data_IF_951666310753
#
_entry.id   IF_951666310753
#
_cell.length_a   1.000
_cell.length_b   1.000
_cell.length_c   1.000
_cell.angle_alpha   90.00
_cell.angle_beta   90.00
_cell.angle_gamma   90.00
#
_symmetry.space_group_name_H-M   'P 1'
#
loop_
_entity.id
_entity.type
_entity.pdbx_description
1 polymer ?
#
# COMPACT_ATOMS: atom_id res chain seq x y z
N UNK A 1 -21.98 10.90 -20.20
CA UNK A 1 -22.52 10.98 -18.96
C UNK A 1 -21.86 9.98 -18.27
N UNK A 2 -21.01 10.30 -16.82
CA UNK A 2 -19.94 9.67 -16.47
C UNK A 2 -21.01 8.32 -15.45
N UNK A 3 -20.54 7.61 -15.70
CA UNK A 3 -21.16 6.20 -14.67
C UNK A 3 -20.39 6.53 -13.73
N UNK A 4 -21.48 6.61 -12.54
CA UNK A 4 -21.38 7.07 -11.10
C UNK A 4 -20.61 5.07 -11.03
N UNK A 5 -19.36 5.24 -10.64
CA UNK A 5 -19.01 3.78 -10.00
C UNK A 5 -19.49 3.72 -8.71
N UNK A 6 -20.15 2.99 -8.60
CA UNK A 6 -20.74 3.09 -7.35
C UNK A 6 -19.88 2.57 -6.32
N UNK A 7 -19.59 3.34 -5.00
CA UNK A 7 -18.65 2.96 -3.91
C UNK A 7 -18.42 1.59 -4.15
N UNK A 8 -17.43 0.87 -4.10
CA UNK A 8 -16.69 -0.68 -3.76
C UNK A 8 -17.70 -0.20 -2.36
N UNK A 9 -18.69 -1.21 -2.20
CA UNK A 9 -19.33 -1.40 -1.31
C UNK A 9 -19.15 -2.27 -0.41
N UNK A 10 -18.62 -1.70 0.93
CA UNK A 10 -17.51 -1.99 2.06
C UNK A 10 -16.28 -2.29 1.66
N UNK A 11 -15.01 -2.31 2.18
CA UNK A 11 -13.75 -3.04 1.36
C UNK A 11 -13.69 -4.65 2.20
N UNK A 12 -13.23 -5.24 0.72
CA UNK A 12 -13.38 -6.42 0.45
C UNK A 12 -13.24 -7.16 2.02
N UNK A 13 -14.05 -8.37 2.53
CA UNK A 13 -14.28 -8.81 3.73
C UNK A 13 -13.01 -9.10 4.30
N UNK A 14 -12.45 -8.64 5.14
CA UNK A 14 -11.05 -8.56 5.97
C UNK A 14 -9.63 -7.93 5.05
N UNK A 15 -9.96 -7.04 3.71
CA UNK A 15 -9.03 -6.40 3.26
C UNK A 15 -8.14 -5.38 4.45
N UNK A 16 -9.20 -4.30 4.60
CA UNK A 16 -8.13 -3.40 5.28
C UNK A 16 -7.77 -4.26 6.87
N UNK A 17 -8.21 -4.94 7.26
CA UNK A 17 -8.05 -5.42 8.77
C UNK A 17 -6.54 -6.37 8.17
N UNK A 18 -6.47 -6.62 7.17
CA UNK A 18 -5.35 -7.64 6.89
C UNK A 18 -3.74 -6.72 6.29
N UNK A 19 -4.12 -5.39 5.62
CA UNK A 19 -3.34 -4.54 5.72
C UNK A 19 -2.76 -4.22 7.11
N UNK A 20 -3.65 -4.01 8.32
CA UNK A 20 -3.05 -4.06 9.56
C UNK A 20 -2.13 -4.58 9.97
N UNK A 21 -2.49 -5.96 9.99
CA UNK A 21 -2.20 -7.28 10.45
C UNK A 21 -0.61 -7.52 9.90
N UNK A 22 -0.74 -7.39 8.45
CA UNK A 22 0.56 -7.32 8.08
C UNK A 22 1.88 -6.22 8.00
N UNK A 23 1.20 -5.32 8.54
CA UNK A 23 1.89 -3.82 9.00
C UNK A 23 2.58 -4.49 10.51
N UNK A 24 1.79 -4.46 11.41
CA UNK A 24 2.11 -4.47 12.72
C UNK A 24 2.35 -5.74 13.62
N UNK A 25 2.17 -6.99 13.30
CA UNK A 25 2.71 -8.11 13.56
C UNK A 25 3.08 -9.15 12.90
N UNK A 26 4.46 -9.27 13.59
CA UNK A 26 5.27 -10.45 12.77
C UNK A 26 4.99 -11.89 13.80
N UNK A 27 3.19 -12.16 14.29
CA UNK A 27 3.28 -12.99 14.71
C UNK A 27 3.76 -12.94 16.29
N UNK A 28 4.93 -12.74 16.80
CA UNK A 28 5.16 -12.70 18.00
C UNK A 28 4.22 -11.05 18.60
N UNK A 29 3.43 -10.65 17.99
CA UNK A 29 3.31 -8.97 18.22
C UNK A 29 4.10 -7.84 18.70
N UNK A 30 5.40 -7.94 17.91
CA UNK A 30 6.30 -7.19 18.11
C UNK A 30 5.90 -5.95 17.12
N UNK A 31 6.02 -5.13 16.93
CA UNK A 31 6.48 -4.26 15.98
C UNK A 31 7.40 -4.22 15.23
N UNK A 32 7.30 -4.33 13.66
CA UNK A 32 8.59 -4.24 12.98
C UNK A 32 8.22 -3.00 12.41
N UNK A 33 9.59 -1.65 12.87
CA UNK A 33 9.31 -0.38 12.00
C UNK A 33 9.81 -0.59 10.64
N UNK A 34 9.29 -0.15 9.46
CA UNK A 34 9.77 0.32 8.16
C UNK A 34 9.51 -0.90 7.48
N UNK A 35 8.15 -1.68 7.47
CA UNK A 35 7.82 -2.98 7.21
C UNK A 35 6.35 -2.55 6.17
N UNK A 36 6.15 -1.63 5.89
CA UNK A 36 5.24 -0.85 5.21
C UNK A 36 5.17 -1.31 3.89
N UNK A 37 6.13 -1.47 3.19
CA UNK A 37 6.40 -1.80 1.79
C UNK A 37 6.18 -3.26 1.68
N UNK A 38 6.09 -4.13 2.12
CA UNK A 38 6.17 -5.69 2.73
C UNK A 38 4.84 -5.68 3.09
N UNK A 39 4.26 -4.86 3.69
CA UNK A 39 2.67 -4.70 4.16
C UNK A 39 1.78 -5.20 2.91
N UNK A 40 1.77 -3.84 2.52
CA UNK A 40 1.18 -3.31 1.04
C UNK A 40 1.83 -4.51 -0.24
N UNK A 41 2.80 -4.78 0.04
CA UNK A 41 2.90 -5.91 -1.02
C UNK A 41 1.85 -7.55 -1.08
N UNK A 42 2.36 -7.82 0.06
CA UNK A 42 1.32 -8.63 0.87
C UNK A 42 -0.16 -8.60 0.79
N UNK A 43 -0.60 -7.68 0.84
CA UNK A 43 -1.92 -6.78 0.85
C UNK A 43 -2.69 -7.21 -0.57
N UNK A 44 -1.59 -6.67 -1.60
CA UNK A 44 -1.56 -6.19 -3.11
C UNK A 44 -2.13 -8.17 -3.59
N UNK A 45 -0.75 -8.89 -3.25
CA UNK A 45 -0.74 -10.05 -3.61
C UNK A 45 -1.79 -11.22 -3.02
N UNK A 46 -2.63 -10.84 -1.80
CA UNK A 46 -3.61 -11.30 -1.26
C UNK A 46 -5.01 -11.49 -2.20
N UNK A 47 -5.22 -9.58 -2.70
CA UNK A 47 -5.91 -9.58 -3.18
C UNK A 47 -5.91 -10.00 -4.65
N UNK A 48 -4.66 -10.79 -5.44
CA UNK A 48 -5.09 -10.93 -6.74
C UNK A 48 -5.29 -12.20 -6.40
N UNK A 49 -5.28 -12.99 -5.34
CA UNK A 49 -5.05 -14.49 -5.22
C UNK A 49 -4.13 -15.21 -5.03
N UNK A 50 -2.81 -14.60 -5.20
CA UNK A 50 -1.57 -15.51 -5.27
C UNK A 50 -1.20 -15.60 -3.91
N UNK A 51 -1.66 -14.93 -2.61
CA UNK A 51 -1.35 -15.27 -1.37
C UNK A 51 -2.58 -15.61 -1.09
N UNK A 52 -2.51 -16.98 0.22
CA UNK A 52 -3.85 -17.10 1.14
C UNK A 52 -3.41 -16.64 2.19
N UNK A 53 -3.57 -15.27 2.15
CA UNK A 53 -3.06 -14.93 4.04
C UNK A 53 -4.56 -14.57 4.38
N UNK A 54 -4.87 -15.71 5.14
CA UNK A 54 -6.14 -15.50 6.48
C UNK A 54 -5.34 -14.43 7.19
N UNK A 55 -6.14 -14.10 8.05
CA UNK A 55 -5.79 -13.28 9.74
C UNK A 55 -4.93 -14.65 10.42
N UNK A 56 -5.03 -15.92 10.28
CA UNK A 56 -4.26 -16.85 11.12
C UNK A 56 -2.95 -16.76 10.62
N UNK A 57 -2.74 -16.83 9.23
CA UNK A 57 -1.79 -17.15 8.42
C UNK A 57 -0.44 -16.05 8.52
N UNK A 58 -1.49 -14.88 8.51
CA UNK A 58 -0.88 -13.33 7.82
C UNK A 58 0.67 -12.64 8.07
N UNK A 59 0.84 -13.54 10.04
CA UNK A 59 1.79 -13.07 10.45
C UNK A 59 3.03 -14.32 10.49
N UNK A 60 2.55 -15.18 9.83
CA UNK A 60 4.00 -16.43 9.56
C UNK A 60 4.18 -15.76 7.49
N UNK A 61 3.34 -15.60 6.85
CA UNK A 61 3.83 -14.79 5.62
C UNK A 61 4.53 -13.58 5.69
N UNK A 62 4.03 -12.69 6.83
CA UNK A 62 4.95 -11.61 7.01
C UNK A 62 6.33 -11.96 7.55
N UNK A 63 6.40 -12.52 8.39
CA UNK A 63 7.67 -13.42 8.94
C UNK A 63 8.47 -13.85 7.48
N UNK A 64 8.26 -14.29 7.18
CA UNK A 64 8.87 -15.29 5.22
C UNK A 64 9.49 -14.13 4.70
N UNK A 65 8.53 -12.79 4.15
CA UNK A 65 8.51 -11.99 3.42
C UNK A 65 9.90 -11.20 3.84
N UNK A 66 9.73 -10.61 5.21
CA UNK A 66 10.89 -9.94 6.13
C UNK A 66 12.34 -10.25 6.02
N UNK A 67 12.03 -11.75 5.94
CA UNK A 67 13.11 -12.56 6.32
C UNK A 67 13.84 -12.70 5.10
N UNK A 68 13.12 -12.87 3.74
CA UNK A 68 13.55 -12.91 2.17
C UNK A 68 13.98 -11.31 1.89
N UNK A 69 12.87 -10.18 2.20
CA UNK A 69 13.28 -9.51 1.41
C UNK A 69 13.05 -8.25 2.74
N UNK A 70 14.17 -8.32 3.27
CA UNK A 70 14.07 -7.23 4.32
C UNK A 70 14.12 -5.53 4.39
N UNK A 71 13.60 -4.99 5.44
CA UNK A 71 13.46 -3.45 4.90
C UNK A 71 14.34 -3.43 4.48
N UNK A 72 14.88 -1.91 3.42
CA UNK A 72 15.99 -1.59 2.90
C UNK A 72 16.55 -0.56 4.13
N UNK A 73 17.14 -0.74 5.45
CA UNK A 73 17.49 -0.47 6.54
C UNK A 73 19.22 0.67 5.90
N UNK A 74 18.56 1.65 4.96
CA UNK A 74 20.07 2.63 4.99
C UNK A 74 20.06 3.48 6.15
N UNK A 75 21.26 3.69 7.09
CA UNK A 75 21.10 4.39 8.19
C UNK A 75 20.14 4.33 9.12
N UNK A 76 18.98 3.37 8.94
CA UNK A 76 17.69 3.24 10.07
C UNK A 76 16.58 4.51 9.74
N UNK A 77 16.78 4.87 8.81
CA UNK A 77 15.49 5.71 8.43
C UNK A 77 14.92 5.39 7.32
N UNK A 78 15.64 4.04 6.04
CA UNK A 78 14.84 4.13 5.17
C UNK A 78 14.20 2.80 5.19
N UNK A 79 12.45 2.52 4.75
CA UNK A 79 11.77 1.95 4.84
C UNK A 79 12.00 0.81 3.71
N UNK A 80 10.66 0.49 3.21
CA UNK A 80 10.90 -0.51 2.04
C UNK A 80 11.11 0.86 0.79
N UNK A 81 12.18 0.56 -0.42
CA UNK A 81 12.21 0.85 -1.14
C UNK A 81 11.32 0.23 -2.64
N UNK A 82 10.87 1.33 -3.48
CA UNK A 82 10.22 0.38 -4.94
C UNK A 82 10.53 -0.62 -5.39
N UNK A 83 12.07 -0.56 -5.77
CA UNK A 83 12.52 -1.93 -5.82
C UNK A 83 12.34 -3.70 -4.81
N UNK A 84 12.14 -3.17 -3.55
CA UNK A 84 12.04 -4.36 -3.14
C UNK A 84 10.29 -4.76 -2.80
N UNK A 85 9.79 -3.42 -3.13
CA UNK A 85 8.55 -4.04 -3.20
C UNK A 85 8.03 -4.82 -4.61
N UNK A 86 8.42 -4.31 -6.09
CA UNK A 86 8.70 -5.42 -6.94
C UNK A 86 8.93 -6.52 -7.01
N UNK A 87 10.26 -6.59 -6.60
CA UNK A 87 10.70 -7.95 -6.08
C UNK A 87 10.42 -8.84 -5.81
N UNK A 88 9.41 -8.63 -4.07
CA UNK A 88 8.32 -9.21 -3.63
C UNK A 88 7.29 -9.77 -4.39
N UNK A 89 6.70 -9.15 -5.59
CA UNK A 89 5.74 -9.73 -6.55
C UNK A 89 6.71 -10.16 -7.51
N UNK A 90 7.51 -9.97 -7.77
CA UNK A 90 8.06 -10.98 -9.08
C UNK A 90 8.19 -12.48 -8.61
N UNK A 91 8.91 -12.29 -7.27
CA UNK A 91 9.14 -13.36 -6.62
C UNK A 91 7.81 -14.34 -6.12
N UNK A 92 6.73 -13.84 -6.08
CA UNK A 92 5.95 -14.34 -6.32
C UNK A 92 4.52 -14.62 -7.44
N UNK A 93 6.08 -14.34 -8.86
CA UNK A 93 5.21 -14.49 -10.18
C UNK A 93 4.19 -12.94 -10.61
N UNK A 94 4.42 -12.12 -10.21
CA UNK A 94 3.70 -10.87 -11.00
C UNK A 94 4.26 -10.06 -10.98
N UNK A 95 4.51 -9.41 -12.30
CA UNK A 95 4.80 -8.27 -12.52
C UNK A 95 4.35 -7.09 -12.60
N UNK A 96 5.22 -5.96 -12.14
CA UNK A 96 4.60 -4.78 -11.97
C UNK A 96 4.58 -4.03 -13.49
N UNK A 97 3.81 -3.28 -13.47
CA UNK A 97 4.12 -1.85 -14.57
C UNK A 97 3.49 -0.59 -13.37
N UNK A 98 4.25 0.68 -14.07
CA UNK A 98 3.89 2.02 -13.36
C UNK A 98 2.85 2.64 -13.91
N UNK A 99 2.06 3.33 -13.21
CA UNK A 99 0.97 4.37 -13.83
C UNK A 99 1.43 5.82 -13.20
N UNK A 100 0.75 6.51 -13.82
CA UNK A 100 1.59 7.75 -13.52
C UNK A 100 0.87 9.18 -13.23
N UNK A 101 -0.46 8.93 -13.61
CA UNK A 101 -1.74 9.79 -13.63
C UNK A 101 -2.96 9.53 -12.22
N UNK A 102 -3.73 10.31 -11.86
CA UNK A 102 -4.94 10.25 -10.88
C UNK A 102 -6.09 9.27 -12.44
N UNK A 103 -6.04 9.75 -13.40
CA UNK A 103 -6.67 9.04 -14.29
C UNK A 103 -7.09 7.30 -14.55
N UNK A 104 -5.75 7.08 -14.56
CA UNK A 104 -5.01 5.71 -14.50
C UNK A 104 -5.30 5.25 -13.42
N UNK A 105 -5.20 5.65 -12.44
CA UNK A 105 -5.37 5.35 -11.36
C UNK A 105 -7.18 4.70 -10.64
N UNK A 106 -7.73 5.99 -11.68
CA UNK A 106 -9.24 5.82 -11.58
C UNK A 106 -9.82 4.66 -12.44
N UNK A 107 -9.33 4.42 -13.29
CA UNK A 107 -8.93 3.23 -14.57
C UNK A 107 -9.28 2.06 -13.94
N UNK A 108 -8.14 1.75 -13.00
CA UNK A 108 -7.56 0.46 -12.72
C UNK A 108 -8.58 0.19 -11.22
N UNK A 109 -8.79 0.71 -10.48
CA UNK A 109 -9.35 0.91 -9.30
C UNK A 109 -11.24 0.57 -10.15
N UNK A 110 -11.64 1.23 -11.11
CA UNK A 110 -12.85 0.86 -11.80
C UNK A 110 -12.83 -0.39 -12.25
N UNK A 111 -11.39 -1.03 -12.61
CA UNK A 111 -11.98 -2.25 -12.69
C UNK A 111 -11.35 -3.36 -12.30
N UNK A 112 -11.26 -2.54 -10.62
CA UNK A 112 -10.99 -4.05 -9.80
C UNK A 112 -9.67 -4.38 -9.96
N UNK A 113 -9.01 -3.28 -10.26
CA UNK A 113 -7.25 -4.09 -10.17
C UNK A 113 -6.65 -3.12 -8.81
N UNK A 114 -6.60 -3.72 -7.78
CA UNK A 114 -5.42 -2.83 -6.59
C UNK A 114 -4.75 -2.00 -7.10
N UNK A 115 -4.28 -0.60 -6.39
CA UNK A 115 -2.98 -0.13 -6.83
C UNK A 115 -2.16 0.57 -5.61
N UNK A 116 -0.71 -0.17 -6.08
CA UNK A 116 0.42 0.03 -4.57
C UNK A 116 0.54 1.67 -4.82
N UNK A 117 0.36 2.51 -3.52
CA UNK A 117 0.81 3.47 -3.49
C UNK A 117 1.70 4.26 -2.24
N UNK A 118 2.31 4.76 -2.67
CA UNK A 118 3.19 5.56 -1.97
C UNK A 118 2.63 7.26 -1.56
N UNK A 119 2.24 7.21 -0.37
CA UNK A 119 2.05 8.91 0.28
C UNK A 119 3.09 9.07 1.10
N UNK A 120 3.07 10.91 1.11
CA UNK A 120 3.69 11.32 1.75
C UNK A 120 2.56 11.44 3.14
N UNK A 121 3.27 11.21 4.65
CA UNK A 121 2.52 11.37 5.58
C UNK A 121 3.23 12.25 6.34
N UNK A 122 2.43 13.56 6.89
CA UNK A 122 2.87 14.29 8.22
C UNK A 122 1.35 14.97 8.59
N UNK A 123 1.66 14.43 9.96
CA UNK A 123 0.68 15.32 10.77
C UNK A 123 0.07 14.04 12.17
N UNK A 124 -0.90 15.03 12.95
CA UNK A 124 -1.02 14.36 14.17
C UNK A 124 -1.70 13.17 14.20
N UNK A 125 -2.40 12.77 12.93
CA UNK A 125 -2.73 11.18 12.96
C UNK A 125 -2.15 10.18 12.20
N UNK A 126 -0.67 10.55 12.19
CA UNK A 126 0.47 9.62 12.35
C UNK A 126 1.07 9.54 13.90
N UNK A 127 0.98 8.43 14.19
CA UNK A 127 0.80 8.76 15.87
C UNK A 127 2.49 8.86 16.23
N UNK A 128 2.95 10.45 16.44
CA UNK A 128 4.21 10.47 17.21
C UNK A 128 5.10 10.95 15.77
N UNK A 129 4.48 11.19 14.56
CA UNK A 129 5.52 11.44 13.53
C UNK A 129 5.86 13.21 13.26
N UNK A 130 6.89 13.34 13.61
CA UNK A 130 7.30 14.95 13.40
C UNK A 130 7.56 14.84 12.16
N UNK A 131 8.01 14.24 11.83
CA UNK A 131 8.91 14.10 10.66
C UNK A 131 8.11 13.64 9.41
N UNK A 132 8.12 14.24 8.22
CA UNK A 132 7.47 13.73 7.18
C UNK A 132 8.00 12.57 6.95
N UNK A 133 7.04 11.35 6.32
CA UNK A 133 7.43 9.76 6.15
C UNK A 133 6.63 10.24 4.80
N UNK A 134 7.64 8.22 4.61
CA UNK A 134 6.29 8.19 3.14
C UNK A 134 6.07 6.63 3.43
N UNK A 135 4.46 6.51 3.41
CA UNK A 135 3.78 5.29 3.60
C UNK A 135 3.77 4.37 2.23
N UNK A 136 3.52 3.14 2.37
CA UNK A 136 3.20 2.06 1.09
C UNK A 136 1.67 2.20 1.90
N UNK A 137 1.06 2.23 1.00
CA UNK A 137 -0.55 1.60 0.89
C UNK A 137 -1.02 0.61 -0.16
N UNK A 138 -1.83 -0.11 -0.07
CA UNK A 138 -2.87 -0.13 -1.60
C UNK A 138 -3.64 0.86 -1.69
N UNK A 139 -4.39 0.96 -2.25
CA UNK A 139 -5.24 1.52 -3.14
C UNK A 139 -6.42 0.55 -3.83
N UNK A 140 -7.72 0.50 -3.19
CA UNK A 140 -8.26 -0.45 -3.35
C UNK A 140 -10.03 -0.20 -4.19
N UNK A 141 -9.92 1.12 -4.32
CA UNK A 141 -11.32 1.13 -4.62
C UNK A 141 -11.68 2.89 -4.23
N UNK A 142 -12.79 3.64 -4.68
CA UNK A 142 -12.65 5.02 -4.50
C UNK A 142 -14.31 5.43 -5.03
N UNK A 143 -14.83 6.28 -4.46
CA UNK A 143 -16.14 7.30 -5.06
C UNK A 143 -15.59 8.57 -5.37
N UNK A 144 -16.90 9.47 -5.23
CA UNK A 144 -16.68 10.75 -6.06
C UNK A 144 -15.70 11.46 -4.57
N UNK A 145 -15.69 11.28 -3.83
CA UNK A 145 -15.06 12.33 -2.73
C UNK A 145 -13.99 11.90 -2.33
N UNK A 146 -13.83 10.27 -2.10
CA UNK A 146 -12.60 9.88 -1.40
C UNK A 146 -11.59 8.45 -2.34
N UNK A 147 -10.73 8.44 -1.88
CA UNK A 147 -10.18 6.79 -2.56
C UNK A 147 -9.84 6.12 -1.03
N UNK A 148 -10.47 4.75 -1.21
CA UNK A 148 -9.82 3.86 -0.08
C UNK A 148 -8.61 3.39 -0.19
N UNK A 149 -8.08 2.85 1.21
CA UNK A 149 -6.25 2.81 1.16
C UNK A 149 -6.47 1.78 2.36
N UNK A 150 -5.63 0.70 2.11
CA UNK A 150 -5.25 0.14 3.27
C UNK A 150 -4.25 0.56 4.49
N UNK A 151 -5.20 0.09 5.66
CA UNK A 151 -4.38 0.94 7.09
C UNK A 151 -4.83 2.54 6.84
N UNK A 152 -5.72 3.35 6.59
CA UNK A 152 -6.18 4.40 6.46
C UNK A 152 -7.62 4.60 6.44
N UNK A 153 -8.56 3.51 5.08
CA UNK A 153 -9.56 3.47 5.39
C UNK A 153 -10.12 4.57 4.18
N UNK A 154 -10.65 5.87 4.41
CA UNK A 154 -10.85 6.57 3.48
C UNK A 154 -10.53 8.21 3.18
N UNK A 155 -9.51 8.53 2.55
CA UNK A 155 -9.05 9.74 2.31
C UNK A 155 -9.49 10.31 1.16
N UNK A 156 -10.03 11.88 1.02
CA UNK A 156 -10.27 12.73 0.66
C UNK A 156 -9.45 12.61 -0.75
N UNK A 157 -10.01 12.80 -1.91
CA UNK A 157 -9.31 13.14 -3.20
C UNK A 157 -8.14 14.37 -3.12
N UNK A 158 -8.19 15.50 -2.17
CA UNK A 158 -7.37 16.76 -2.01
C UNK A 158 -6.49 16.21 -1.19
N UNK A 159 -6.76 15.24 -0.07
CA UNK A 159 -5.35 15.07 1.21
C UNK A 159 -4.97 13.45 0.26
N UNK A 160 -5.09 12.51 -0.63
CA UNK A 160 -4.61 11.87 -1.49
C UNK A 160 -3.58 12.53 -2.41
N UNK A 161 -4.00 13.34 -2.75
CA UNK A 161 -3.17 14.26 -3.83
C UNK A 161 -2.10 14.92 -3.64
N UNK A 162 -2.26 15.66 -2.21
CA UNK A 162 -1.37 16.33 -1.13
C UNK A 162 -0.34 15.31 -0.53
N UNK A 163 -0.51 14.15 -0.31
CA UNK A 163 0.08 12.89 0.26
C UNK A 163 0.84 12.55 -0.97
N UNK A 164 0.35 12.04 -2.25
CA UNK A 164 0.83 11.57 -3.61
C UNK A 164 1.87 12.59 -4.27
N UNK A 165 1.67 14.11 -3.75
CA UNK A 165 3.02 14.53 -4.41
C UNK A 165 3.82 15.69 -3.42
N UNK A 166 4.10 14.42 -1.81
CA UNK A 166 4.57 15.29 -0.75
C UNK A 166 5.52 15.46 -0.72
N UNK A 167 7.20 15.47 0.08
CA UNK A 167 8.47 14.96 -0.09
C UNK A 167 8.92 14.02 -0.57
N UNK A 168 8.54 13.09 0.39
CA UNK A 168 9.19 12.19 0.46
C UNK A 168 9.06 11.18 -0.93
N UNK A 169 7.41 10.90 -1.52
CA UNK A 169 7.22 10.37 -2.62
C UNK A 169 8.47 11.07 -3.54
N UNK A 170 8.14 12.26 -3.89
CA UNK A 170 9.30 12.91 -4.70
C UNK A 170 10.48 12.93 -4.19
N UNK A 171 11.12 12.63 -3.64
CA UNK A 171 12.46 12.36 -2.94
C UNK A 171 12.93 10.96 -3.67
N UNK A 172 11.67 9.96 -3.43
CA UNK A 172 12.32 8.43 -4.19
C UNK A 172 11.66 7.89 -5.43
N UNK A 173 11.38 9.34 -6.28
CA UNK A 173 11.09 9.08 -7.33
C UNK A 173 9.30 8.08 -7.77
N UNK A 174 8.33 8.59 -6.65
CA UNK A 174 7.13 7.67 -6.32
C UNK A 174 5.76 9.11 -6.30
N UNK A 175 6.37 10.35 -6.68
CA UNK A 175 5.15 10.99 -6.73
C UNK A 175 3.98 11.18 -7.95
N UNK A 176 3.35 11.02 -7.61
CA UNK A 176 2.23 11.01 -8.53
C UNK A 176 2.30 9.39 -9.68
N UNK A 177 3.10 8.00 -8.75
CA UNK A 177 3.09 7.08 -9.13
C UNK A 177 2.85 6.27 -8.36
N UNK A 178 1.99 4.80 -9.36
CA UNK A 178 1.54 3.73 -8.56
C UNK A 178 2.11 2.64 -9.32
N UNK A 179 1.61 1.24 -8.80
CA UNK A 179 2.16 0.05 -9.35
C UNK A 179 1.01 -0.86 -9.50
N UNK A 180 0.89 -1.56 -10.39
CA UNK A 180 -0.14 -2.19 -11.03
C UNK A 180 0.35 -3.09 -11.54
N UNK A 181 -0.79 -4.87 -11.52
CA UNK A 181 -0.31 -5.92 -11.96
C UNK A 181 -0.21 -5.81 -13.23
N UNK A 182 0.44 -6.28 -13.93
CA UNK A 182 0.66 -6.37 -15.82
C UNK A 182 -0.85 -7.39 -16.33
#
# INVERSE_FOLDING_TARGET
>A
MAGTVSPAEAPLPGYAGLGSIFQYTNGDGRWVPFNCGQAAACTFLTHLGVLDATAERASHIMRLIETEHPPDNVGGYFGTSRRRVERICRAHGVELREIQTEEELKQNLSEQRPVIVMLGVAGPRFWKWTMPAGHWMVAYGFDQDNVYLTNWGSMSWEGFRQGWDALVPRLIGMSHRGLVAE
#
